data_IF_379991124327
#
_entry.id   IF_379991124327
#
_cell.length_a   1.000
_cell.length_b   1.000
_cell.length_c   1.000
_cell.angle_alpha   90.00
_cell.angle_beta   90.00
_cell.angle_gamma   90.00
#
_symmetry.space_group_name_H-M   'P 1'
#
loop_
_entity.id
_entity.type
_entity.pdbx_description
1 polymer ?
#
# COMPACT_ATOMS: atom_id res chain seq x y z
N UNK A 1 4.28 12.12 19.11
CA UNK A 1 3.38 12.08 18.27
C UNK A 1 2.21 11.68 19.43
N UNK A 2 1.36 11.79 19.52
CA UNK A 2 -0.17 11.26 20.51
C UNK A 2 -0.91 10.56 19.03
N UNK A 3 -1.24 9.40 20.01
CA UNK A 3 -2.19 8.48 19.19
C UNK A 3 -3.18 9.14 18.41
N UNK A 4 -4.02 10.24 18.71
CA UNK A 4 -4.66 10.95 18.23
C UNK A 4 -4.54 11.44 16.55
N UNK A 5 -2.47 12.29 16.58
CA UNK A 5 -2.28 13.04 15.73
C UNK A 5 -1.77 12.06 14.29
N UNK A 6 -1.47 10.58 15.16
CA UNK A 6 -0.96 9.07 13.77
C UNK A 6 -2.42 9.00 13.29
N UNK A 7 -3.66 8.88 14.18
CA UNK A 7 -4.71 8.37 13.37
C UNK A 7 -5.23 9.63 12.36
N UNK A 8 -4.91 10.81 12.46
CA UNK A 8 -5.52 11.81 11.82
C UNK A 8 -4.68 12.06 10.30
N UNK A 9 -3.47 11.63 10.51
CA UNK A 9 -2.59 11.91 9.91
C UNK A 9 -2.52 10.44 8.40
N UNK A 10 -3.36 9.24 9.13
CA UNK A 10 -3.15 8.10 8.62
C UNK A 10 -4.63 8.31 7.66
N UNK A 11 -5.86 8.26 8.31
CA UNK A 11 -6.83 8.76 8.04
C UNK A 11 -6.60 10.43 6.11
N UNK A 12 -5.70 10.83 6.87
CA UNK A 12 -5.18 12.07 5.74
C UNK A 12 -5.10 10.58 4.19
N UNK A 13 -3.96 10.08 4.37
CA UNK A 13 -3.13 8.85 3.66
C UNK A 13 -4.34 7.95 2.87
N UNK A 14 -5.33 7.38 3.85
CA UNK A 14 -6.03 6.75 3.29
C UNK A 14 -6.95 7.44 1.84
N UNK A 15 -7.76 9.10 2.75
CA UNK A 15 -8.54 9.70 1.50
C UNK A 15 -6.85 10.04 0.20
N UNK A 16 -6.06 10.27 0.29
CA UNK A 16 -5.42 10.25 -0.96
C UNK A 16 -4.89 9.11 -1.37
N UNK A 17 -4.63 8.04 -0.87
CA UNK A 17 -4.81 6.52 -1.91
C UNK A 17 -5.95 6.11 -2.30
N UNK A 18 -7.26 6.64 -1.80
CA UNK A 18 -8.81 6.45 -2.47
C UNK A 18 -8.63 7.34 -3.86
N UNK A 19 -8.07 8.54 -3.69
CA UNK A 19 -8.17 9.63 -5.21
C UNK A 19 -6.57 8.59 -6.03
N UNK A 20 -5.76 8.26 -5.68
CA UNK A 20 -4.91 7.79 -6.26
C UNK A 20 -5.17 6.54 -7.21
N UNK A 21 -6.16 5.98 -6.40
CA UNK A 21 -6.81 4.67 -7.18
C UNK A 21 -7.90 4.84 -7.94
N UNK A 22 -8.83 6.09 -7.64
CA UNK A 22 -9.59 6.61 -8.80
C UNK A 22 -8.86 6.72 -10.00
N UNK A 23 -8.27 7.85 -9.35
CA UNK A 23 -7.44 8.42 -11.13
C UNK A 23 -6.54 6.88 -11.64
N UNK A 24 -6.06 6.00 -11.25
CA UNK A 24 -5.60 4.85 -11.76
C UNK A 24 -7.03 3.96 -12.18
N UNK A 25 -8.38 4.28 -11.58
CA UNK A 25 -9.61 3.67 -12.58
C UNK A 25 -10.09 4.60 -13.89
N UNK A 26 -9.69 5.91 -13.63
CA UNK A 26 -10.23 6.71 -14.77
C UNK A 26 -9.26 6.83 -16.01
N UNK A 27 -7.81 6.41 -15.73
CA UNK A 27 -6.78 6.22 -16.38
C UNK A 27 -6.86 5.00 -17.40
N UNK A 28 -7.55 4.04 -17.08
CA UNK A 28 -7.60 3.24 -17.50
C UNK A 28 -8.85 2.88 -18.77
N UNK A 29 -9.92 4.33 -18.61
CA UNK A 29 -10.76 4.61 -19.13
C UNK A 29 -9.91 5.66 -20.34
N UNK A 30 -8.74 6.31 -20.76
CA UNK A 30 -8.47 7.14 -20.94
C UNK A 30 -7.76 6.45 -22.80
N UNK A 31 -8.48 6.27 -23.91
CA UNK A 31 -7.48 6.07 -25.36
C UNK A 31 -6.71 7.07 -25.37
N UNK A 32 -6.58 8.06 -24.78
CA UNK A 32 -4.90 9.29 -25.53
C UNK A 32 -3.96 8.80 -24.35
N UNK A 33 -2.57 8.56 -24.93
CA UNK A 33 -1.59 8.27 -24.28
C UNK A 33 -1.11 9.75 -23.60
N UNK A 34 -1.03 11.11 -23.65
CA UNK A 34 -0.85 12.54 -23.31
C UNK A 34 -1.85 12.05 -22.01
N UNK A 35 -3.04 11.72 -22.08
CA UNK A 35 -3.95 11.95 -20.96
C UNK A 35 -3.62 10.90 -19.84
N UNK A 36 -3.64 10.02 -20.21
CA UNK A 36 -2.77 8.84 -19.16
C UNK A 36 -1.39 8.83 -18.61
N UNK A 37 -1.04 9.68 -19.76
CA UNK A 37 0.59 10.09 -18.79
C UNK A 37 0.63 11.01 -18.12
N UNK A 38 -0.27 11.97 -18.10
CA UNK A 38 -0.84 13.43 -17.27
C UNK A 38 -1.91 12.85 -15.82
N UNK A 39 -2.53 11.76 -15.95
CA UNK A 39 -3.14 11.16 -14.82
C UNK A 39 -2.31 10.27 -14.06
N UNK A 40 -1.30 9.50 -15.08
CA UNK A 40 -0.43 8.55 -14.02
C UNK A 40 0.85 9.82 -12.83
N UNK A 41 1.05 10.93 -13.46
CA UNK A 41 1.96 11.92 -12.99
C UNK A 41 1.16 12.28 -11.77
N UNK A 42 -0.37 12.58 -11.84
CA UNK A 42 -0.94 12.40 -10.51
C UNK A 42 -1.35 11.17 -9.34
N UNK A 43 -1.32 10.28 -10.01
CA UNK A 43 -1.11 8.72 -9.63
C UNK A 43 0.25 8.76 -8.19
N UNK A 44 1.28 8.89 -9.15
CA UNK A 44 2.65 8.70 -8.97
C UNK A 44 2.63 9.75 -7.68
N UNK A 45 2.38 11.35 -7.62
CA UNK A 45 2.11 12.53 -6.90
C UNK A 45 1.53 11.66 -5.54
N UNK A 46 0.61 12.07 -5.59
CA UNK A 46 -0.34 11.25 -4.92
C UNK A 46 -0.08 9.92 -3.88
N UNK A 47 0.44 9.28 -4.79
CA UNK A 47 1.47 7.43 -4.14
C UNK A 47 2.81 8.05 -3.22
N UNK A 48 3.53 9.18 -4.14
CA UNK A 48 4.92 9.13 -3.62
C UNK A 48 4.17 9.60 -2.23
N UNK A 49 3.93 10.83 -1.95
CA UNK A 49 3.25 12.13 -1.02
C UNK A 49 2.91 11.11 0.62
N UNK A 50 2.37 9.67 0.23
CA UNK A 50 2.16 8.62 1.15
C UNK A 50 2.93 8.33 1.91
N UNK A 51 4.05 7.77 1.51
CA UNK A 51 5.34 7.09 1.60
C UNK A 51 5.69 7.96 2.99
N UNK A 52 6.52 9.03 2.87
CA UNK A 52 6.80 10.22 4.17
C UNK A 52 5.91 10.19 5.32
N UNK A 53 4.69 10.06 5.16
CA UNK A 53 3.85 10.22 5.83
C UNK A 53 3.72 8.64 6.51
N UNK A 54 3.63 7.56 6.03
CA UNK A 54 3.58 6.94 7.29
C UNK A 54 5.00 6.40 7.67
N UNK A 55 6.02 6.39 6.95
CA UNK A 55 7.43 5.96 7.35
C UNK A 55 7.46 7.42 8.69
N UNK A 56 7.11 8.11 8.64
CA UNK A 56 6.92 8.89 9.75
C UNK A 56 6.01 8.65 11.07
N UNK A 57 4.78 7.99 10.78
CA UNK A 57 4.22 7.06 11.43
C UNK A 57 4.59 5.85 12.11
N UNK A 58 5.64 5.30 10.96
CA UNK A 58 6.12 4.15 11.41
C UNK A 58 7.12 4.18 12.52
N UNK A 59 7.71 5.08 12.19
CA UNK A 59 9.37 5.31 12.97
C UNK A 59 8.62 5.73 14.26
N UNK A 60 7.87 6.71 14.44
CA UNK A 60 6.92 6.86 15.43
C UNK A 60 6.86 6.01 16.40
N UNK A 61 5.93 5.05 16.10
CA UNK A 61 5.21 3.48 16.42
C UNK A 61 5.98 2.28 17.20
N UNK A 62 7.27 2.33 16.36
CA UNK A 62 8.08 1.52 16.49
C UNK A 62 9.00 1.68 17.91
N UNK A 63 9.19 0.91 18.84
CA UNK A 63 10.07 1.05 20.07
C UNK A 63 11.88 0.92 19.16
N UNK A 64 12.47 1.50 20.42
CA UNK A 64 14.34 1.56 19.57
C UNK A 64 14.82 0.71 19.08
N UNK A 65 14.36 -0.43 20.45
CA UNK A 65 15.45 -1.76 19.97
C UNK A 65 14.46 -2.61 18.99
N UNK A 66 13.18 -2.51 18.45
CA UNK A 66 12.84 -2.98 17.09
C UNK A 66 12.73 -2.51 15.73
N UNK A 67 12.78 -1.52 16.05
CA UNK A 67 12.95 -0.53 14.22
C UNK A 67 13.42 -1.00 13.56
N UNK A 68 14.76 -1.80 13.88
CA UNK A 68 15.62 -2.57 12.60
C UNK A 68 14.60 -3.14 12.11
N UNK A 69 14.22 -4.30 12.72
CA UNK A 69 13.22 -5.65 12.63
C UNK A 69 12.78 -5.15 11.42
N UNK A 70 11.52 -4.04 12.11
CA UNK A 70 10.78 -3.50 11.73
C UNK A 70 10.92 -2.84 9.99
N UNK A 71 12.21 -2.27 10.11
CA UNK A 71 11.98 -1.46 8.36
C UNK A 71 12.89 -2.66 7.72
N UNK A 72 13.40 -4.10 7.95
CA UNK A 72 13.67 -4.67 7.00
C UNK A 72 12.65 -6.00 6.97
N UNK A 73 11.77 -6.01 7.24
CA UNK A 73 10.66 -6.46 6.73
C UNK A 73 9.51 -5.44 6.20
N UNK A 74 9.93 -4.52 6.18
CA UNK A 74 8.74 -3.28 5.68
C UNK A 74 9.55 -3.32 4.02
N UNK A 75 10.64 -2.90 4.18
CA UNK A 75 11.70 -3.34 3.01
C UNK A 75 11.69 -4.91 2.01
N UNK A 76 11.69 -5.33 2.64
CA UNK A 76 11.13 -7.12 2.04
C UNK A 76 9.75 -7.28 1.94
N UNK A 77 8.78 -7.15 2.54
CA UNK A 77 7.12 -6.51 1.72
C UNK A 77 7.05 -5.90 0.33
N UNK A 78 8.03 -4.79 0.04
CA UNK A 78 7.52 -3.81 -0.65
C UNK A 78 8.82 -4.33 -2.11
N UNK A 79 9.77 -4.97 -1.67
CA UNK A 79 10.84 -6.11 -2.71
C UNK A 79 9.33 -6.85 -3.31
N UNK A 80 9.14 -7.65 -2.28
CA UNK A 80 8.33 -9.33 -2.66
C UNK A 80 6.85 -8.37 -3.23
N UNK A 81 6.38 -7.89 -2.76
CA UNK A 81 4.98 -7.68 -3.53
C UNK A 81 4.42 -6.80 -3.92
N UNK A 82 5.61 -5.60 -3.56
CA UNK A 82 5.47 -4.60 -4.93
C UNK A 82 6.63 -3.96 -5.98
N UNK A 83 7.88 -4.62 -5.82
CA UNK A 83 8.99 -4.27 -7.12
C UNK A 83 8.98 -6.12 -7.85
N UNK A 84 8.77 -7.31 -6.63
CA UNK A 84 8.62 -8.20 -7.59
C UNK A 84 7.46 -8.71 -8.39
N UNK A 85 6.41 -8.58 -7.21
CA UNK A 85 5.20 -9.62 -7.35
C UNK A 85 4.60 -8.97 -8.13
N UNK A 86 4.06 -7.26 -8.42
CA UNK A 86 3.42 -6.99 -9.40
C UNK A 86 3.79 -6.85 -10.86
N UNK A 87 5.41 -6.79 -11.17
CA UNK A 87 5.18 -7.31 -12.85
C UNK A 87 5.36 -8.25 -13.25
N UNK A 88 5.54 -9.39 -12.01
CA UNK A 88 5.64 -10.76 -12.26
C UNK A 88 4.13 -11.41 -12.93
N UNK A 89 3.07 -10.98 -11.92
CA UNK A 89 1.91 -10.98 -12.26
C UNK A 89 1.21 -10.00 -13.83
N UNK A 90 1.21 -9.13 -13.75
CA UNK A 90 1.45 -7.86 -15.19
C UNK A 90 1.72 -9.03 -16.00
N UNK A 91 3.12 -9.49 -16.19
CA UNK A 91 3.87 -9.99 -16.96
C UNK A 91 3.58 -11.45 -17.22
N UNK A 92 2.79 -12.13 -16.34
CA UNK A 92 1.88 -13.44 -16.75
C UNK A 92 0.70 -13.37 -17.62
N UNK A 93 -0.08 -12.08 -16.95
CA UNK A 93 -1.16 -12.03 -17.65
C UNK A 93 -0.97 -11.45 -19.11
N UNK A 94 -0.20 -10.39 -19.36
CA UNK A 94 0.29 -11.00 -20.67
C UNK A 94 0.63 -12.02 -22.05
N UNK A 95 1.68 -12.68 -21.09
CA UNK A 95 1.75 -13.77 -21.62
C UNK A 95 0.73 -14.56 -22.07
N UNK A 96 0.52 -15.01 -21.38
CA UNK A 96 -1.19 -15.75 -20.87
C UNK A 96 -2.66 -15.21 -22.05
N UNK A 97 -2.14 -13.56 -22.72
CA UNK A 97 -3.34 -13.20 -23.27
C UNK A 97 -2.90 -13.60 -24.58
N UNK A 98 -0.79 -13.24 -24.65
CA UNK A 98 -0.15 -13.93 -26.38
C UNK A 98 -0.43 -15.03 -26.39
N UNK A 99 -0.50 -16.34 -25.60
CA UNK A 99 -0.65 -17.56 -25.84
C UNK A 99 -1.86 -17.81 -26.51
N UNK A 100 -2.87 -16.95 -26.31
CA UNK A 100 -4.54 -17.09 -26.94
C UNK A 100 -4.98 -16.38 -27.83
N UNK A 101 -3.76 -15.68 -28.16
CA UNK A 101 -3.67 -14.74 -29.43
C UNK A 101 -4.71 -15.31 -30.87
N UNK A 102 -4.07 -16.21 -31.14
CA UNK A 102 -4.59 -17.15 -32.52
C UNK A 102 -5.89 -17.90 -32.32
N UNK A 103 -5.97 -18.16 -31.16
CA UNK A 103 -7.74 -18.78 -30.58
C UNK A 103 -8.85 -18.05 -31.30
N UNK A 104 -9.81 -18.17 -32.22
CA UNK A 104 -10.73 -17.17 -32.70
C UNK A 104 -11.98 -17.45 -31.76
N UNK A 105 -12.09 -18.48 -30.80
CA UNK A 105 -13.16 -18.31 -29.89
C UNK A 105 -12.08 -18.10 -28.85
N UNK A 106 -11.18 -17.14 -28.22
CA UNK A 106 -10.66 -16.74 -26.86
C UNK A 106 -11.66 -14.52 -27.64
N UNK A 107 -11.31 -14.20 -25.71
CA UNK A 107 -11.70 -13.02 -26.38
C UNK A 107 -10.63 -12.06 -26.71
N UNK A 108 -9.46 -12.51 -27.15
CA UNK A 108 -8.71 -11.53 -26.88
C UNK A 108 -8.08 -11.52 -28.45
N UNK A 109 -8.65 -12.52 -29.63
CA UNK A 109 -8.84 -12.43 -30.93
C UNK A 109 -8.28 -11.00 -32.03
N UNK A 110 -6.89 -11.17 -32.15
CA UNK A 110 -6.82 -10.34 -32.85
C UNK A 110 -6.17 -8.83 -31.64
N UNK A 111 -6.35 -9.19 -30.63
CA UNK A 111 -5.32 -8.11 -29.50
C UNK A 111 -3.72 -7.74 -30.36
N UNK A 112 -4.05 -6.31 -30.29
CA UNK A 112 -2.59 -5.90 -31.27
C UNK A 112 -1.74 -5.61 -29.97
N UNK A 113 -0.27 -5.45 -30.49
CA UNK A 113 1.00 -5.21 -28.86
C UNK A 113 0.46 -4.42 -28.15
N UNK A 114 -0.11 -2.85 -28.81
CA UNK A 114 -0.76 -1.98 -28.14
C UNK A 114 -2.08 -2.58 -27.10
N UNK A 115 -2.67 -3.28 -27.34
CA UNK A 115 -3.73 -3.75 -27.03
C UNK A 115 -2.98 -4.77 -25.39
N UNK A 116 -2.42 -5.42 -25.61
CA UNK A 116 -1.72 -6.03 -24.32
C UNK A 116 -0.70 -5.45 -23.63
N UNK A 117 -0.52 -4.17 -24.19
CA UNK A 117 0.34 -3.71 -22.75
C UNK A 117 -0.97 -2.73 -22.04
N UNK A 118 -1.60 -2.03 -22.93
CA UNK A 118 -3.00 -1.24 -22.10
C UNK A 118 -3.44 -2.24 -21.14
N UNK A 119 -3.79 -3.68 -21.48
CA UNK A 119 -4.35 -4.37 -20.31
C UNK A 119 -3.41 -4.85 -19.31
N UNK A 120 -2.06 -5.11 -19.30
CA UNK A 120 -1.38 -5.51 -18.43
C UNK A 120 -0.31 -3.81 -17.79
N UNK A 121 -0.79 -3.14 -18.32
CA UNK A 121 -0.78 -1.50 -17.32
C UNK A 121 -2.05 -1.64 -16.27
N UNK A 122 -3.34 -1.63 -16.76
CA UNK A 122 -4.93 -1.49 -16.12
C UNK A 122 -4.57 -2.96 -15.09
N UNK A 123 -3.95 -4.20 -15.06
CA UNK A 123 -3.65 -5.25 -14.57
C UNK A 123 -2.75 -4.71 -13.02
N UNK A 124 -1.46 -4.00 -13.31
CA UNK A 124 -0.55 -3.23 -12.82
C UNK A 124 -1.72 -2.18 -11.91
N UNK A 125 -2.49 -1.33 -12.43
CA UNK A 125 -3.12 -0.09 -11.46
C UNK A 125 -4.26 -1.27 -10.45
N UNK A 126 -4.34 -1.80 -11.28
CA UNK A 126 -5.63 -3.33 -9.93
C UNK A 126 -4.80 -3.28 -9.00
N UNK A 127 -3.62 -3.94 -9.20
CA UNK A 127 -2.89 -4.59 -8.01
C UNK A 127 -2.69 -3.74 -6.84
N UNK A 128 -2.83 -2.14 -7.03
CA UNK A 128 -3.16 -1.37 -5.83
C UNK A 128 -4.35 -1.51 -4.96
N UNK A 129 -5.13 -2.29 -5.40
CA UNK A 129 -6.03 -2.68 -4.84
C UNK A 129 -5.33 -3.17 -2.81
N UNK A 130 -4.43 -3.83 -3.22
CA UNK A 130 -4.20 -4.59 -1.99
C UNK A 130 -3.18 -3.60 -1.27
N UNK A 131 -2.74 -2.77 -1.47
CA UNK A 131 -2.45 -1.25 -0.79
C UNK A 131 -3.19 -0.74 -0.39
N UNK A 132 -4.56 -0.05 -1.06
CA UNK A 132 -5.68 0.24 -0.33
C UNK A 132 -6.16 -0.59 0.91
N UNK A 133 -5.94 -1.69 0.46
CA UNK A 133 -6.68 -2.93 1.89
C UNK A 133 -5.85 -2.86 3.05
N UNK A 134 -4.25 -3.00 2.82
CA UNK A 134 -3.65 -2.90 3.95
C UNK A 134 -3.68 -1.19 4.45
N UNK A 135 -3.70 -0.62 3.97
CA UNK A 135 -3.46 1.28 4.75
C UNK A 135 -5.04 1.16 5.29
N UNK A 136 -6.26 0.48 4.49
CA UNK A 136 -7.20 0.92 5.85
C UNK A 136 -7.18 0.24 6.99
N UNK A 137 -6.95 -1.43 6.92
CA UNK A 137 -6.75 -2.32 7.94
C UNK A 137 -5.42 -1.44 8.64
N UNK A 138 -4.74 -0.91 8.70
CA UNK A 138 -3.80 -0.01 9.47
C UNK A 138 -4.58 1.40 10.19
N UNK A 139 -5.65 1.97 8.94
CA UNK A 139 -6.74 2.97 9.65
C UNK A 139 -6.89 2.61 10.78
N UNK A 140 -7.95 1.23 10.93
CA UNK A 140 -8.92 0.80 11.40
C UNK A 140 -8.49 0.67 12.96
N UNK A 141 -7.17 -0.09 12.72
CA UNK A 141 -5.97 -0.22 13.66
C UNK A 141 -5.65 0.66 15.02
N UNK A 142 -5.19 1.86 13.99
CA UNK A 142 -4.71 2.97 14.45
C UNK A 142 -6.25 3.80 15.34
N UNK A 143 -7.47 3.92 15.04
CA UNK A 143 -8.52 4.40 15.12
C UNK A 143 -9.12 3.28 16.27
N UNK A 144 -8.74 2.22 16.47
CA UNK A 144 -9.05 1.57 17.81
C UNK A 144 -8.42 1.40 18.93
N UNK A 145 -6.71 1.58 18.47
CA UNK A 145 -5.47 1.95 19.55
C UNK A 145 -5.62 3.41 20.31
N UNK A 146 -6.67 4.38 19.44
CA UNK A 146 -6.80 5.94 19.98
C UNK A 146 -8.30 5.99 20.47
N UNK A 147 -8.71 5.00 20.24
CA UNK A 147 -10.38 4.95 21.04
C UNK A 147 -10.46 4.01 22.23
N UNK A 148 -9.57 3.12 22.46
CA UNK A 148 -8.75 2.16 23.78
C UNK A 148 -8.00 3.13 24.34
N UNK A 149 -7.21 4.32 24.11
CA UNK A 149 -6.56 5.32 25.02
C UNK A 149 -7.04 6.21 25.62
N UNK A 150 -8.27 6.78 25.19
CA UNK A 150 -9.54 7.76 25.83
C UNK A 150 -10.14 6.70 26.69
N UNK A 151 -10.45 5.52 26.42
CA UNK A 151 -11.65 4.94 27.49
C UNK A 151 -10.80 4.72 28.91
N UNK A 152 -9.07 4.52 28.55
CA UNK A 152 -8.56 3.82 29.85
C UNK A 152 -8.01 4.88 31.03
N UNK A 153 -8.45 6.24 30.56
CA UNK A 153 -7.74 7.50 31.25
C UNK A 153 -6.35 7.56 30.97
N UNK A 154 -5.84 6.56 30.79
CA UNK A 154 -3.94 6.48 31.15
C UNK A 154 -3.46 7.71 30.08
N UNK A 155 -2.41 8.27 30.51
CA UNK A 155 -1.98 9.35 29.66
C UNK A 155 -1.35 8.02 28.61
N UNK A 156 -0.48 8.31 26.91
CA UNK A 156 -0.28 7.71 26.63
C UNK A 156 0.74 6.91 26.78
N UNK A 157 0.66 5.67 27.41
CA UNK A 157 1.94 5.01 27.81
C UNK A 157 2.86 4.41 26.46
N UNK A 158 3.80 4.43 26.82
CA UNK A 158 4.65 3.86 25.58
C UNK A 158 5.04 2.61 25.86
N UNK A 159 3.96 1.78 25.48
CA UNK A 159 3.64 0.42 25.11
C UNK A 159 5.29 0.11 24.68
N UNK A 160 6.19 -0.33 25.79
CA UNK A 160 7.09 -1.10 25.80
C UNK A 160 8.35 -0.75 27.06
N UNK A 161 8.07 -1.21 28.68
CA UNK A 161 8.78 -1.23 29.02
C UNK A 161 7.75 -2.23 30.00
N UNK A 162 7.83 -3.59 29.65
CA UNK A 162 7.15 -4.64 30.67
C UNK A 162 8.91 -4.66 31.60
N UNK A 163 9.10 -4.15 32.91
CA UNK A 163 10.09 -4.51 33.35
C UNK A 163 10.20 -5.63 33.46
N UNK A 164 11.19 -6.29 32.56
CA UNK A 164 12.29 -7.64 32.81
C UNK A 164 13.26 -7.48 34.12
N UNK A 165 13.23 -6.97 35.68
CA UNK A 165 13.37 -6.84 36.39
C UNK A 165 12.88 -7.31 37.53
N UNK A 166 11.87 -8.29 37.70
CA UNK A 166 10.96 -9.03 38.28
C UNK A 166 11.32 -10.43 38.09
N UNK A 167 12.28 -10.68 37.35
CA UNK A 167 12.77 -12.76 37.87
C UNK A 167 14.24 -12.70 37.50
N UNK A 168 14.69 -11.65 38.15
CA UNK A 168 16.38 -11.78 38.98
C UNK A 168 16.81 -11.78 40.36
N UNK A 169 15.57 -12.24 41.24
CA UNK A 169 15.74 -12.69 42.76
C UNK A 169 14.75 -13.54 42.96
N UNK A 170 15.09 -14.43 43.98
CA UNK A 170 14.47 -15.68 44.17
C UNK A 170 14.36 -16.89 43.39
N UNK A 171 15.44 -17.35 43.12
CA UNK A 171 15.92 -18.79 43.71
C UNK A 171 17.38 -19.26 43.29
#
# INVERSE_FOLDING_TARGET
MGLHQRAKALGICVCLGFVAFSLGIVTTFLPNLYLTAASLWLVLFFGGSILPSCTGIFISATPVHLRSLASSVSVMVFNLLGYALAPALTGSFMELIHNNQDDPHSYWYECDEACMYRVGFRCCLAWSVWSLLAMLAAYIVAKRQAAAAIRTGEPPQHHIQRPVKAAMIMH
#
